data_IF_251232904967
#
_entry.id   IF_251232904967
#
_cell.length_a   1.000
_cell.length_b   1.000
_cell.length_c   1.000
_cell.angle_alpha   90.00
_cell.angle_beta   90.00
_cell.angle_gamma   90.00
#
_symmetry.space_group_name_H-M   'P 1'
#
loop_
_entity.id
_entity.type
_entity.pdbx_description
1 polymer ?
#
# COMPACT_ATOMS: atom_id res chain seq x y z
N UNK A 1 12.03 -15.16 2.95
CA UNK A 1 11.68 -16.01 1.89
C UNK A 1 10.01 -16.62 1.80
N UNK A 2 9.93 -16.29 0.46
CA UNK A 2 8.42 -16.63 -0.11
C UNK A 2 7.28 -17.24 1.16
N UNK A 3 6.45 -17.33 1.55
CA UNK A 3 5.77 -18.25 2.02
C UNK A 3 5.24 -19.54 0.94
N UNK A 4 5.41 -20.51 1.56
CA UNK A 4 5.05 -21.84 0.22
C UNK A 4 3.90 -22.13 0.29
N UNK A 5 3.02 -21.49 1.12
CA UNK A 5 1.21 -21.38 1.27
C UNK A 5 0.30 -20.50 0.70
N UNK A 6 0.78 -19.07 0.63
CA UNK A 6 0.17 -18.06 0.60
C UNK A 6 -0.24 -18.33 -0.94
N UNK A 7 -1.64 -17.88 -1.08
CA UNK A 7 -2.12 -17.53 -2.36
C UNK A 7 -1.65 -16.61 -3.21
N UNK A 8 -1.51 -16.83 -4.07
CA UNK A 8 -1.32 -16.55 -5.34
C UNK A 8 -1.74 -15.28 -5.73
N UNK A 9 -1.94 -13.83 -5.22
CA UNK A 9 -2.52 -12.78 -5.41
C UNK A 9 -1.91 -11.38 -4.76
N UNK A 10 -2.00 -10.47 -5.56
CA UNK A 10 -1.68 -9.11 -5.40
C UNK A 10 -2.54 -8.29 -4.32
N UNK A 11 -2.06 -7.74 -3.59
CA UNK A 11 -2.61 -6.97 -2.68
C UNK A 11 -1.90 -5.54 -2.36
N UNK A 12 -2.68 -4.99 -2.47
CA UNK A 12 -2.21 -3.00 -2.40
C UNK A 12 -2.68 -2.21 -1.01
N UNK A 13 -2.11 -1.63 -0.73
CA UNK A 13 -2.11 -0.73 0.29
C UNK A 13 -1.82 0.44 -0.03
N UNK A 14 -2.89 2.39 -0.27
CA UNK A 14 -2.12 3.39 -0.33
C UNK A 14 -2.88 4.20 0.66
N UNK A 15 -2.48 4.99 1.02
CA UNK A 15 -2.30 6.14 1.73
C UNK A 15 -1.54 7.44 1.43
N UNK A 16 -2.05 8.53 2.13
CA UNK A 16 -1.16 9.99 2.34
C UNK A 16 -1.30 10.66 3.45
N UNK A 17 -0.16 11.08 3.91
CA UNK A 17 -0.67 12.57 5.51
C UNK A 17 -0.68 13.37 4.31
N UNK A 18 -1.74 14.29 4.60
CA UNK A 18 -2.07 15.53 4.40
C UNK A 18 -1.13 16.43 4.91
N UNK A 19 -0.37 17.49 4.18
CA UNK A 19 0.49 18.82 4.99
C UNK A 19 1.56 18.28 5.40
N UNK A 20 1.40 16.33 5.64
CA UNK A 20 2.72 15.92 6.88
C UNK A 20 4.23 17.01 6.83
N UNK A 21 4.61 17.36 5.80
CA UNK A 21 5.99 18.00 5.95
C UNK A 21 5.36 19.36 6.17
N UNK A 22 6.41 19.75 7.59
CA UNK A 22 6.08 20.91 8.31
C UNK A 22 6.88 22.14 7.74
N UNK A 23 7.60 21.89 6.71
CA UNK A 23 8.62 22.67 6.11
C UNK A 23 7.80 23.68 4.70
N UNK A 24 7.46 22.53 4.12
CA UNK A 24 6.63 22.14 2.87
C UNK A 24 5.33 22.70 2.51
N UNK A 25 4.46 22.20 3.72
CA UNK A 25 3.59 21.45 3.63
C UNK A 25 2.68 20.69 2.97
N UNK A 26 3.58 19.58 2.41
CA UNK A 26 3.04 19.07 1.06
C UNK A 26 2.81 17.76 1.67
N UNK A 27 2.34 17.02 1.02
CA UNK A 27 1.69 15.86 1.66
C UNK A 27 2.90 14.90 1.76
N UNK A 28 2.60 13.44 2.34
CA UNK A 28 3.67 12.31 2.19
C UNK A 28 2.68 11.31 1.95
N UNK A 29 2.92 11.07 0.42
CA UNK A 29 2.55 9.54 -0.14
C UNK A 29 3.30 8.29 0.11
N UNK A 30 2.23 7.15 0.67
CA UNK A 30 3.21 5.84 0.79
C UNK A 30 2.21 4.55 -0.07
N UNK A 31 3.02 3.59 -0.14
CA UNK A 31 2.09 2.45 -1.19
C UNK A 31 3.14 1.49 -0.55
N UNK A 32 2.36 0.16 -0.07
CA UNK A 32 2.81 -1.53 -0.24
C UNK A 32 2.25 -2.26 -0.73
N UNK A 33 2.89 -3.02 -1.81
CA UNK A 33 2.21 -3.97 -2.00
C UNK A 33 2.80 -5.70 -1.96
N UNK A 34 2.02 -6.55 -1.87
CA UNK A 34 1.96 -8.18 -1.43
C UNK A 34 1.80 -8.64 -2.81
N UNK A 35 2.72 -10.09 -2.34
CA UNK A 35 2.60 -11.11 -3.43
C UNK A 35 1.91 -11.92 -2.59
N UNK A 36 0.86 -12.65 -2.15
CA UNK A 36 0.43 -13.38 -1.26
C UNK A 36 0.55 -12.86 -0.02
N UNK A 37 1.51 -13.36 0.68
CA UNK A 37 1.81 -12.56 2.22
C UNK A 37 3.24 -12.27 2.31
N UNK A 38 4.05 -12.02 1.47
CA UNK A 38 5.49 -11.16 0.82
C UNK A 38 5.08 -10.31 0.46
N UNK A 39 5.37 -8.56 0.93
CA UNK A 39 6.26 -7.53 0.73
C UNK A 39 6.74 -7.51 -0.38
N UNK A 40 6.70 -6.90 -1.45
CA UNK A 40 7.16 -6.88 -2.93
C UNK A 40 7.53 -5.36 -3.31
N UNK A 41 6.42 -4.44 -3.26
CA UNK A 41 7.29 -3.14 -3.56
C UNK A 41 6.47 -2.51 -2.41
N UNK A 42 7.38 -1.09 -1.97
CA UNK A 42 6.58 -0.42 -1.07
C UNK A 42 7.47 0.99 -1.29
N UNK A 43 6.80 2.39 -0.99
CA UNK A 43 7.46 4.02 -1.37
C UNK A 43 6.97 4.45 -0.33
N UNK A 44 7.57 5.48 0.04
CA UNK A 44 7.46 6.91 1.00
C UNK A 44 7.85 7.68 0.19
N UNK A 45 6.86 8.74 -0.12
CA UNK A 45 7.63 9.95 -1.15
C UNK A 45 6.72 11.27 -0.84
N UNK A 46 7.47 12.38 -0.63
CA UNK A 46 6.95 13.63 -0.29
C UNK A 46 6.22 13.80 -1.70
N UNK A 47 4.90 14.22 -1.83
CA UNK A 47 4.02 14.95 -3.30
C UNK A 47 5.06 16.12 -3.32
N UNK A 48 5.23 16.25 -5.06
CA UNK A 48 5.53 17.67 -5.83
C UNK A 48 4.87 19.20 -5.74
N UNK A 49 3.55 18.70 -5.78
CA UNK A 49 2.44 19.76 -5.64
C UNK A 49 1.95 19.60 -4.24
N UNK A 50 1.30 20.56 -3.70
CA UNK A 50 0.60 20.90 -2.49
C UNK A 50 -0.58 20.33 -2.88
N UNK A 51 -1.36 19.46 -1.81
CA UNK A 51 -2.56 18.97 -2.13
C UNK A 51 -3.43 20.44 -1.08
N UNK A 52 -4.68 20.23 -1.52
CA UNK A 52 -5.97 21.47 -0.70
C UNK A 52 -6.71 20.52 0.28
N UNK A 53 -7.37 19.64 -0.13
CA UNK A 53 -7.34 18.60 0.71
C UNK A 53 -6.82 17.18 0.98
N UNK A 54 -7.40 16.39 2.19
CA UNK A 54 -6.90 14.82 1.96
C UNK A 54 -7.24 14.57 1.20
N UNK A 55 -8.43 14.20 0.71
CA UNK A 55 -8.66 13.54 -0.72
C UNK A 55 -7.97 13.38 -1.56
N UNK A 56 -7.68 14.69 -2.27
CA UNK A 56 -6.62 14.99 -3.45
C UNK A 56 -5.22 14.63 -3.29
N UNK A 57 -4.72 14.51 -1.53
CA UNK A 57 -3.49 13.90 -1.10
C UNK A 57 -3.56 12.35 -1.70
N UNK A 58 -4.83 11.71 -0.84
CA UNK A 58 -4.99 10.45 -1.22
C UNK A 58 -4.90 10.04 -2.95
N UNK A 59 -5.82 10.81 -3.31
CA UNK A 59 -6.01 10.14 -4.99
C UNK A 59 -4.75 10.32 -5.33
N UNK A 60 -3.62 11.19 -5.16
CA UNK A 60 -2.58 11.13 -5.64
C UNK A 60 -1.68 10.01 -5.81
N UNK A 61 -1.62 9.64 -3.98
CA UNK A 61 -1.37 8.62 -3.37
C UNK A 61 -1.83 7.61 -4.43
N UNK A 62 -3.03 6.91 -4.38
CA UNK A 62 -3.33 6.16 -4.90
C UNK A 62 -3.27 6.00 -6.71
N UNK A 63 -3.18 7.13 -7.45
CA UNK A 63 -2.46 7.28 -8.69
C UNK A 63 -1.39 6.59 -8.87
N UNK A 64 -0.36 6.91 -7.78
CA UNK A 64 1.23 6.34 -7.65
C UNK A 64 1.13 4.63 -7.41
N UNK A 65 0.63 4.72 -6.80
CA UNK A 65 0.33 3.16 -6.35
C UNK A 65 -0.05 2.53 -7.35
N UNK A 66 -1.11 2.75 -7.87
CA UNK A 66 -1.68 2.24 -9.77
C UNK A 66 -0.79 1.92 -10.66
N UNK A 67 -0.12 3.07 -10.77
CA UNK A 67 1.19 3.20 -11.99
C UNK A 67 2.20 1.86 -11.41
N UNK A 68 2.52 1.43 -10.02
CA UNK A 68 3.20 0.95 -9.54
C UNK A 68 2.71 -0.60 -9.93
N UNK A 69 1.13 -0.99 -9.69
CA UNK A 69 0.86 -2.19 -9.16
C UNK A 69 0.97 -2.53 -11.11
N UNK A 70 0.82 -1.55 -12.46
CA UNK A 70 0.60 -1.80 -13.73
C UNK A 70 1.84 -1.99 -14.00
N UNK A 71 3.33 -1.45 -13.57
CA UNK A 71 4.27 -1.93 -13.44
C UNK A 71 4.13 -3.35 -13.13
N UNK A 72 4.25 -3.50 -11.45
CA UNK A 72 4.34 -5.13 -11.24
C UNK A 72 3.78 -6.00 -12.21
N UNK A 73 2.64 -5.73 -13.00
CA UNK A 73 1.48 -6.72 -13.38
C UNK A 73 2.42 -7.07 -14.87
N UNK A 74 3.53 -5.79 -15.37
CA UNK A 74 3.89 -6.28 -16.35
C UNK A 74 4.98 -6.96 -16.64
N UNK A 75 6.54 -6.73 -14.90
CA UNK A 75 6.73 -7.53 -15.06
C UNK A 75 6.80 -9.02 -14.87
N UNK A 76 5.72 -9.04 -14.01
CA UNK A 76 5.29 -10.66 -13.45
C UNK A 76 4.38 -10.98 -15.16
N UNK A 77 4.27 -10.49 -16.12
CA UNK A 77 3.99 -10.71 -17.29
C UNK A 77 5.06 -10.93 -17.79
N UNK A 78 6.10 -10.74 -18.05
CA UNK A 78 7.28 -10.62 -18.26
C UNK A 78 8.31 -11.83 -17.94
N UNK A 79 7.87 -12.17 -17.06
CA UNK A 79 8.03 -13.70 -15.96
C UNK A 79 7.62 -14.78 -15.98
N UNK A 80 6.75 -14.60 -16.57
CA UNK A 80 5.54 -15.56 -17.63
C UNK A 80 5.21 -16.00 -16.43
N UNK A 81 4.24 -15.15 -15.34
CA UNK A 81 3.62 -15.68 -14.06
C UNK A 81 2.56 -14.84 -14.61
N UNK A 82 1.65 -15.90 -14.45
CA UNK A 82 -0.55 -15.31 -14.72
C UNK A 82 -1.43 -15.22 -12.94
N UNK A 83 -1.38 -13.97 -12.97
CA UNK A 83 -2.51 -13.21 -12.11
C UNK A 83 -4.09 -14.15 -12.58
N UNK A 84 -4.15 -15.19 -11.93
CA UNK A 84 -5.16 -15.53 -11.95
C UNK A 84 -6.60 -14.36 -11.64
N UNK A 85 -6.44 -13.51 -10.50
CA UNK A 85 -7.19 -12.85 -10.18
C UNK A 85 -7.04 -11.18 -10.23
N UNK A 86 -8.27 -10.91 -10.25
CA UNK A 86 -7.71 -8.96 -10.07
C UNK A 86 -6.80 -8.38 -9.21
N UNK A 87 -5.58 -8.23 -9.13
CA UNK A 87 -5.30 -7.04 -7.57
C UNK A 87 -6.45 -6.54 -6.76
N UNK A 88 -5.94 -6.31 -5.62
CA UNK A 88 -6.77 -5.12 -4.99
C UNK A 88 -6.00 -3.71 -4.34
N UNK A 89 -6.57 -3.15 -4.13
CA UNK A 89 -5.61 -2.16 -3.94
C UNK A 89 -7.01 -1.10 -2.74
N UNK A 90 -6.05 -1.16 -1.19
CA UNK A 90 -6.87 -0.91 -0.40
C UNK A 90 -6.43 0.71 -0.19
N UNK A 91 -8.07 1.05 0.09
CA UNK A 91 -7.75 2.59 0.18
C UNK A 91 -8.77 3.07 1.42
N UNK A 92 -8.41 4.04 2.84
CA UNK A 92 -9.60 4.29 3.81
C UNK A 92 -10.30 5.18 3.10
N UNK A 93 -10.22 6.35 2.34
CA UNK A 93 -10.96 7.21 2.38
C UNK A 93 -12.05 7.20 1.38
N UNK A 94 -13.22 7.17 1.76
CA UNK A 94 -14.13 6.80 1.08
C UNK A 94 -14.69 7.93 -0.08
N UNK A 95 -14.04 9.35 -0.08
CA UNK A 95 -13.88 10.52 -0.92
C UNK A 95 -13.06 9.91 -1.90
N UNK A 96 -11.72 9.43 -1.70
CA UNK A 96 -11.27 9.00 -3.00
C UNK A 96 -11.31 7.45 -3.27
N UNK A 97 -12.31 7.34 -3.05
CA UNK A 97 -13.06 5.51 -3.45
C UNK A 97 -14.23 6.13 -4.53
N UNK A 98 -15.35 7.11 -4.06
CA UNK A 98 -16.29 7.67 -4.99
C UNK A 98 -15.62 8.44 -5.92
N UNK A 99 -15.02 9.00 -6.11
CA UNK A 99 -13.87 9.60 -7.31
C UNK A 99 -13.88 8.81 -8.05
N UNK A 100 -12.99 7.81 -7.57
CA UNK A 100 -12.75 6.63 -8.13
C UNK A 100 -13.53 5.89 -9.09
N UNK A 101 -14.99 5.77 -8.87
CA UNK A 101 -15.84 5.18 -9.07
C UNK A 101 -16.93 5.69 -10.13
N UNK A 102 -16.96 7.19 -9.58
CA UNK A 102 -17.48 8.50 -10.74
C UNK A 102 -16.22 9.05 -12.13
N UNK A 103 -16.82 9.03 -13.14
CA UNK A 103 -16.59 9.06 -14.13
C UNK A 103 -16.73 10.71 -14.34
N UNK A 104 -18.02 11.04 -13.87
CA UNK A 104 -18.46 12.83 -13.66
C UNK A 104 -17.60 13.94 -12.91
N UNK A 105 -16.60 14.39 -13.54
CA UNK A 105 -15.71 15.40 -13.38
C UNK A 105 -15.97 16.44 -12.64
N UNK A 106 -16.35 16.68 -11.61
CA UNK A 106 -16.70 18.30 -11.04
C UNK A 106 -15.56 19.41 -10.73
N UNK A 107 -15.90 20.35 -10.85
CA UNK A 107 -14.96 21.88 -11.28
C UNK A 107 -13.94 21.37 -10.41
N UNK A 108 -13.79 21.01 -8.59
CA UNK A 108 -13.38 21.04 -7.58
C UNK A 108 -12.02 19.75 -8.09
N UNK A 109 -12.05 19.38 -8.77
CA UNK A 109 -11.16 18.19 -9.40
C UNK A 109 -9.89 18.24 -10.31
N UNK A 110 -10.07 19.91 -10.95
CA UNK A 110 -9.56 19.60 -12.69
C UNK A 110 -7.86 19.33 -12.48
N UNK A 111 -7.19 19.87 -11.71
CA UNK A 111 -6.02 19.55 -10.88
C UNK A 111 -5.32 18.08 -11.11
N UNK A 112 -6.50 17.28 -10.54
CA UNK A 112 -6.55 15.95 -10.68
C UNK A 112 -6.84 15.19 -11.94
N UNK A 113 -7.35 15.48 -13.03
CA UNK A 113 -7.84 15.19 -14.26
C UNK A 113 -7.31 13.85 -15.08
N UNK A 114 -5.89 14.40 -15.27
CA UNK A 114 -5.03 12.90 -15.71
C UNK A 114 -5.08 11.81 -14.41
N UNK A 115 -5.03 12.20 -13.36
CA UNK A 115 -4.83 11.06 -12.37
C UNK A 115 -5.76 10.31 -12.23
N UNK A 116 -7.02 10.59 -11.98
CA UNK A 116 -8.44 10.39 -12.29
C UNK A 116 -8.66 10.02 -13.29
N UNK A 117 -8.14 10.02 -14.63
CA UNK A 117 -9.03 9.28 -15.77
C UNK A 117 -8.06 8.13 -15.72
N UNK A 118 -6.63 8.10 -15.17
CA UNK A 118 -5.85 7.19 -15.45
C UNK A 118 -6.44 5.90 -14.43
N UNK A 119 -6.03 6.30 -12.85
CA UNK A 119 -7.00 5.32 -11.65
C UNK A 119 -9.06 4.61 -12.46
N UNK A 120 -9.57 5.50 -12.97
CA UNK A 120 -10.36 5.30 -13.19
C UNK A 120 -10.63 4.74 -14.86
N UNK A 121 -10.09 4.52 -15.57
CA UNK A 121 -9.77 3.91 -16.84
C UNK A 121 -9.30 2.23 -16.32
N UNK A 122 -8.72 2.46 -15.41
CA UNK A 122 -8.03 0.87 -15.00
C UNK A 122 -9.16 0.07 -13.69
N UNK A 123 -9.70 0.90 -12.96
CA UNK A 123 -10.81 0.25 -12.51
C UNK A 123 -11.74 -0.24 -13.49
N UNK A 124 -12.21 0.27 -14.33
CA UNK A 124 -13.34 0.34 -15.39
C UNK A 124 -13.08 -1.18 -16.29
N UNK A 125 -11.39 -1.23 -16.86
CA UNK A 125 -10.82 -2.08 -17.76
C UNK A 125 -10.68 -3.71 -16.74
N UNK A 126 -11.20 -3.79 -15.51
CA UNK A 126 -11.12 -4.53 -14.68
C UNK A 126 -9.47 -4.63 -14.40
N UNK A 127 -8.42 -4.07 -14.06
CA UNK A 127 -7.11 -4.41 -14.30
C UNK A 127 -7.12 -4.30 -12.70
N UNK A 128 -7.87 -3.75 -11.66
CA UNK A 128 -7.25 -3.93 -10.34
C UNK A 128 -9.10 -3.32 -9.96
N UNK A 129 -9.18 -3.72 -8.25
CA UNK A 129 -10.69 -3.51 -7.72
C UNK A 129 -10.14 -2.69 -6.43
N UNK A 130 -10.59 -1.63 -6.43
CA UNK A 130 -10.55 -0.77 -5.28
C UNK A 130 -11.29 -0.84 -3.99
N UNK A 131 -11.45 -1.26 -2.98
CA UNK A 131 -11.52 -1.95 -1.90
C UNK A 131 -11.12 -1.04 -0.37
N UNK A 132 -12.69 -0.46 0.32
CA UNK A 132 -12.53 0.39 1.24
C UNK A 132 -11.50 -0.96 2.41
N UNK A 133 -11.43 -0.07 3.20
CA UNK A 133 -10.08 -0.71 4.41
C UNK A 133 -10.44 0.56 5.66
N UNK A 134 -10.00 -0.38 6.85
CA UNK A 134 -10.20 0.22 8.44
C UNK A 134 -8.90 1.47 8.35
N UNK A 135 -8.49 2.59 8.51
CA UNK A 135 -7.77 2.68 9.14
C UNK A 135 -6.81 2.27 10.20
N UNK A 136 -7.46 1.55 10.78
CA UNK A 136 -6.40 0.38 11.94
C UNK A 136 -5.99 -0.84 11.48
N UNK A 137 -6.36 -1.15 9.50
CA UNK A 137 -5.65 -1.93 8.85
C UNK A 137 -4.57 -1.45 7.87
N UNK A 138 -4.72 0.09 7.41
CA UNK A 138 -4.30 0.50 6.40
C UNK A 138 -2.64 0.49 6.50
N UNK A 139 -2.05 -0.77 6.04
CA UNK A 139 -1.13 -0.57 6.51
C UNK A 139 0.12 0.59 5.62
N UNK A 140 -0.33 0.90 5.09
CA UNK A 140 0.64 2.30 4.43
C UNK A 140 0.76 3.24 5.05
N UNK A 141 -0.13 3.37 6.15
CA UNK A 141 -0.10 4.67 7.20
C UNK A 141 1.28 4.54 8.04
N UNK A 142 2.19 3.65 7.89
CA UNK A 142 3.54 3.49 8.38
C UNK A 142 4.70 4.35 7.52
N UNK A 143 4.01 4.40 6.40
CA UNK A 143 5.18 4.57 5.35
C UNK A 143 5.19 6.71 5.46
N UNK A 144 3.62 6.80 5.58
CA UNK A 144 3.14 8.17 5.61
C UNK A 144 2.98 9.20 6.94
N UNK A 145 2.66 8.59 8.24
CA UNK A 145 2.22 8.89 9.13
C UNK A 145 3.55 8.62 10.09
N UNK A 146 3.60 10.04 11.28
CA UNK A 146 4.35 9.47 12.50
C UNK A 146 3.50 8.72 13.05
N UNK A 147 3.68 7.50 13.42
CA UNK A 147 2.65 6.41 14.48
C UNK A 147 2.94 6.24 15.85
N UNK A 148 1.97 6.23 16.93
CA UNK A 148 2.90 5.61 18.47
C UNK A 148 3.36 4.43 17.79
N UNK A 149 4.42 4.29 18.80
CA UNK A 149 5.31 2.84 18.89
C UNK A 149 4.45 1.67 18.87
N UNK A 150 3.88 1.33 19.59
CA UNK A 150 3.06 0.39 19.58
C UNK A 150 1.86 0.07 18.40
N UNK A 151 1.39 1.14 17.40
CA UNK A 151 0.50 0.85 15.95
C UNK A 151 1.78 0.73 15.04
N UNK A 152 3.06 1.30 15.00
CA UNK A 152 4.40 1.15 14.37
C UNK A 152 4.42 -0.07 14.31
N UNK A 153 4.49 -1.07 15.56
CA UNK A 153 5.18 -2.52 15.77
C UNK A 153 4.00 -3.14 15.10
N UNK A 154 2.79 -2.89 15.44
CA UNK A 154 1.92 -3.72 14.55
C UNK A 154 1.87 -3.30 12.94
N UNK A 155 1.85 -2.31 12.70
CA UNK A 155 1.80 -2.61 11.08
C UNK A 155 3.26 -3.18 10.32
N UNK A 156 4.67 -2.57 11.20
CA UNK A 156 5.76 -3.20 10.61
C UNK A 156 5.87 -4.90 10.40
N UNK A 157 5.18 -5.51 11.98
CA UNK A 157 5.29 -6.82 11.93
C UNK A 157 4.27 -7.76 10.90
N UNK A 158 3.59 -7.14 10.23
CA UNK A 158 2.68 -7.22 9.61
C UNK A 158 3.12 -6.83 8.10
N UNK A 159 4.23 -6.14 7.83
CA UNK A 159 5.16 -6.18 6.69
C UNK A 159 5.92 -7.13 6.61
N UNK A 160 6.29 -8.18 7.51
CA UNK A 160 6.52 -9.61 7.19
C UNK A 160 8.51 -9.23 7.12
N UNK A 161 9.19 -7.94 8.07
CA UNK A 161 10.45 -7.87 7.62
C UNK A 161 11.09 -8.56 8.47
N UNK A 162 12.12 -8.67 8.60
CA UNK A 162 13.30 -9.64 8.53
C UNK A 162 14.29 -9.19 9.26
N UNK A 163 14.69 -8.92 10.59
CA UNK A 163 15.85 -8.68 11.48
C UNK A 163 17.10 -9.26 11.27
N UNK A 164 18.17 -8.93 10.11
CA UNK A 164 19.18 -9.92 9.51
C UNK A 164 20.24 -9.76 10.97
N UNK A 165 19.90 -8.82 11.75
CA UNK A 165 20.83 -9.18 13.05
C UNK A 165 20.38 -9.85 14.02
N UNK A 166 19.20 -10.27 14.01
CA UNK A 166 18.34 -11.07 15.25
C UNK A 166 18.43 -12.35 14.03
N UNK A 167 19.52 -13.38 14.79
CA UNK A 167 19.61 -14.56 14.24
C UNK A 167 18.61 -15.39 14.68
N UNK A 168 17.20 -15.47 13.48
CA UNK A 168 16.74 -16.62 13.95
C UNK A 168 17.16 -18.40 13.66
N UNK A 169 17.73 -18.89 14.98
CA UNK A 169 18.46 -19.76 14.58
C UNK A 169 17.43 -20.87 14.07
N UNK A 170 17.89 -20.95 12.55
CA UNK A 170 16.63 -22.17 12.11
C UNK A 170 17.44 -23.75 12.20
N UNK A 171 16.85 -23.97 13.36
CA UNK A 171 17.74 -24.95 14.61
C UNK A 171 16.59 -25.00 15.82
N UNK A 172 15.50 -25.99 15.95
CA UNK A 172 14.47 -26.19 17.00
C UNK A 172 15.79 -27.44 17.67
N UNK A 173 16.06 -26.95 18.85
CA UNK A 173 17.35 -27.33 19.84
C UNK A 173 16.25 -27.98 20.65
N UNK A 174 15.54 -28.79 20.55
CA UNK A 174 14.76 -30.06 21.61
C UNK A 174 15.07 -29.21 23.10
N UNK A 175 14.15 -29.07 24.13
CA UNK A 175 14.00 -29.41 25.33
C UNK A 175 15.48 -29.59 26.30
N UNK A 176 15.44 -28.66 27.35
CA UNK A 176 15.81 -29.23 28.69
C UNK A 176 14.95 -28.44 29.70
N UNK A 177 14.55 -29.12 30.45
CA UNK A 177 13.23 -29.04 31.51
C UNK A 177 14.13 -28.70 32.67
N UNK A 178 13.44 -28.37 33.76
CA UNK A 178 13.74 -27.92 35.17
C UNK A 178 15.50 -28.35 35.45
N UNK A 179 16.03 -27.50 36.16
CA UNK A 179 15.70 -27.65 37.66
C UNK A 179 16.35 -26.49 38.48
N UNK A 180 16.07 -26.21 39.45
CA UNK A 180 16.38 -25.17 40.84
C UNK A 180 17.42 -26.06 41.44
N UNK A 181 17.96 -24.87 41.76
CA UNK A 181 18.73 -24.71 43.28
C UNK A 181 18.94 -23.52 43.63
#
# INVERSE_FOLDING_TARGET
MFPRTSEFRILGYSDADWAGCIDSRRSISGYCFFLGNSLISWKAKKQITVSRSSSEAEYRALSSATCELIWILFLLKDLNITCTRPPALYCDNQSTLHIASNPVFHEQTKHLEIDCHLVCEKVQQGLLRLLPISTQEQLADCLTKTLPVAKFNTFISKLGLLDIYQAQACGKLLRKEETKL
#
